data_IF_814689996397
#
_entry.id   IF_814689996397
#
_cell.length_a   1.000
_cell.length_b   1.000
_cell.length_c   1.000
_cell.angle_alpha   90.00
_cell.angle_beta   90.00
_cell.angle_gamma   90.00
#
_symmetry.space_group_name_H-M   'P 1'
#
loop_
_entity.id
_entity.type
_entity.pdbx_description
1 polymer ?
#
# COMPACT_ATOMS: atom_id res chain seq x y z
N UNK A 1 0.20 -36.08 10.53
CA UNK A 1 0.28 -34.92 9.66
C UNK A 1 0.64 -33.60 10.20
N UNK A 2 1.50 -32.94 9.54
CA UNK A 2 2.43 -31.39 9.79
C UNK A 2 1.34 -30.46 10.36
N UNK A 3 1.03 -29.67 11.07
CA UNK A 3 -0.03 -28.73 11.24
C UNK A 3 0.48 -27.88 10.22
N UNK A 4 -0.46 -27.46 9.13
CA UNK A 4 -0.13 -25.94 8.48
C UNK A 4 -0.65 -24.66 9.54
N UNK A 5 0.18 -23.78 9.32
CA UNK A 5 -0.61 -21.66 10.36
C UNK A 5 -0.95 -21.25 9.19
N UNK A 6 -1.66 -20.53 9.28
CA UNK A 6 -2.22 -19.71 8.41
C UNK A 6 -1.33 -18.26 8.99
N UNK A 7 -0.90 -17.09 7.90
CA UNK A 7 -0.96 -15.74 7.56
C UNK A 7 -1.86 -15.66 7.32
N UNK A 8 -2.92 -15.20 7.99
CA UNK A 8 -4.09 -14.32 6.92
C UNK A 8 -3.74 -12.54 7.08
N UNK A 9 -3.93 -11.96 6.31
CA UNK A 9 -3.33 -10.69 5.90
C UNK A 9 -4.81 -10.34 4.87
N UNK A 10 -5.35 -9.07 5.71
CA UNK A 10 -6.23 -7.74 5.78
C UNK A 10 -5.81 -7.11 5.05
N UNK A 11 -6.04 -6.46 4.22
CA UNK A 11 -5.12 -5.06 3.28
C UNK A 11 -6.57 -3.90 3.43
N UNK A 12 -5.64 -2.44 4.12
CA UNK A 12 -6.77 -1.63 4.64
C UNK A 12 -6.28 -0.01 3.85
N UNK A 13 -6.74 0.53 4.35
CA UNK A 13 -6.86 2.21 4.22
C UNK A 13 -5.79 2.61 5.45
N UNK A 14 -5.09 2.02 6.40
CA UNK A 14 -4.34 2.92 7.12
C UNK A 14 -3.21 2.20 7.03
N UNK A 15 -3.21 0.63 7.07
CA UNK A 15 -1.90 -0.15 6.64
C UNK A 15 -2.15 -1.00 5.13
N UNK A 16 -0.96 -0.79 4.71
CA UNK A 16 -1.19 -1.82 3.08
C UNK A 16 -1.76 -3.08 3.81
N UNK A 17 -1.30 -3.90 4.69
CA UNK A 17 -2.17 -5.05 5.42
C UNK A 17 -1.81 -5.24 6.99
N UNK A 18 -3.11 -5.84 7.58
CA UNK A 18 -2.49 -6.57 8.69
C UNK A 18 -2.63 -7.82 8.64
N UNK A 19 -1.57 -8.69 9.32
CA UNK A 19 -1.55 -9.88 9.41
C UNK A 19 -1.69 -10.68 10.72
N UNK A 20 -2.16 -11.48 10.93
CA UNK A 20 -2.33 -12.54 12.20
C UNK A 20 -1.92 -13.81 11.70
N UNK A 21 -1.07 -14.44 12.40
CA UNK A 21 -0.38 -15.57 12.42
C UNK A 21 -0.94 -16.65 13.14
N UNK A 22 -1.58 -17.44 12.48
CA UNK A 22 -2.28 -18.67 13.17
C UNK A 22 -1.56 -18.92 14.24
N UNK A 23 -0.31 -19.39 14.03
CA UNK A 23 0.61 -20.34 15.11
C UNK A 23 0.66 -19.41 16.90
N UNK A 24 0.93 -18.29 16.36
CA UNK A 24 1.13 -17.10 17.60
C UNK A 24 0.08 -16.33 18.02
N UNK A 25 -0.46 -16.00 17.76
CA UNK A 25 -1.55 -15.01 16.82
C UNK A 25 -0.52 -13.57 17.59
N UNK A 26 0.59 -13.54 16.67
CA UNK A 26 0.99 -12.38 16.72
C UNK A 26 0.41 -11.82 15.42
N UNK A 27 0.21 -10.28 15.89
CA UNK A 27 0.01 -9.36 14.67
C UNK A 27 0.56 -8.56 14.15
N UNK A 28 0.84 -8.35 12.79
CA UNK A 28 1.78 -8.00 11.52
C UNK A 28 1.31 -6.10 11.09
N UNK A 29 1.78 -5.33 11.52
CA UNK A 29 1.37 -4.24 10.84
C UNK A 29 2.22 -3.74 9.68
N UNK A 30 1.94 -3.55 8.06
CA UNK A 30 2.67 -3.36 6.87
C UNK A 30 2.33 -2.47 6.77
N UNK A 31 3.33 -1.67 6.10
CA UNK A 31 2.88 -0.38 4.78
C UNK A 31 2.63 0.89 5.44
N UNK A 32 3.54 0.76 6.75
CA UNK A 32 2.96 2.63 7.42
C UNK A 32 3.46 3.77 6.71
N UNK A 33 4.91 3.32 6.42
CA UNK A 33 5.70 4.41 5.53
C UNK A 33 4.92 4.76 4.09
N UNK A 34 4.05 4.00 3.57
CA UNK A 34 3.37 4.08 2.19
C UNK A 34 2.60 5.19 2.57
N UNK A 35 1.70 5.62 3.80
CA UNK A 35 0.83 6.54 3.62
C UNK A 35 1.84 7.83 4.42
N UNK A 36 2.79 7.55 4.82
CA UNK A 36 3.60 8.99 4.58
C UNK A 36 4.62 9.35 3.44
N UNK A 37 4.47 8.33 2.50
CA UNK A 37 5.45 8.84 1.53
C UNK A 37 4.22 9.32 0.35
N UNK A 38 3.25 8.85 0.59
CA UNK A 38 1.87 9.66 -0.48
C UNK A 38 1.66 10.83 -0.04
N UNK A 39 1.46 11.08 1.68
CA UNK A 39 0.95 12.10 2.55
C UNK A 39 2.02 13.43 2.04
N UNK A 40 3.76 12.99 2.02
CA UNK A 40 4.66 13.90 1.36
C UNK A 40 4.33 14.48 0.33
N UNK A 41 4.45 13.33 -0.94
CA UNK A 41 4.61 13.78 -2.30
C UNK A 41 2.94 14.77 -2.64
N UNK A 42 1.88 14.33 -2.01
CA UNK A 42 0.51 15.13 -2.49
C UNK A 42 0.75 16.41 -1.71
N UNK A 43 1.41 16.72 -0.57
CA UNK A 43 1.30 17.87 -0.34
C UNK A 43 2.91 18.76 -0.90
N UNK A 44 3.55 17.92 -1.80
CA UNK A 44 4.18 18.79 -2.63
C UNK A 44 3.79 19.36 -3.75
N UNK A 45 2.81 18.17 -4.41
CA UNK A 45 1.98 18.59 -5.62
C UNK A 45 1.38 19.91 -5.44
N UNK A 46 0.47 19.94 -4.03
CA UNK A 46 -0.53 20.64 -4.03
C UNK A 46 0.37 22.11 -3.75
N UNK A 47 1.50 22.36 -3.41
CA UNK A 47 2.31 23.58 -2.73
C UNK A 47 2.53 24.39 -4.01
N UNK A 48 3.23 23.05 -4.95
CA UNK A 48 3.57 23.43 -6.29
C UNK A 48 1.98 24.28 -7.21
N UNK A 49 1.44 23.43 -7.25
CA UNK A 49 0.16 23.71 -7.85
C UNK A 49 -0.52 25.25 -7.58
N UNK A 50 -0.16 25.64 -5.91
CA UNK A 50 -0.88 26.59 -5.60
C UNK A 50 0.61 28.04 -6.18
N UNK A 51 1.81 27.60 -6.05
CA UNK A 51 2.48 28.25 -6.56
C UNK A 51 3.27 28.56 -8.16
N UNK A 52 3.30 27.56 -8.90
CA UNK A 52 3.37 27.92 -9.87
C UNK A 52 2.94 26.66 -11.00
N UNK A 53 2.01 27.06 -12.09
CA UNK A 53 2.06 26.25 -13.04
C UNK A 53 3.16 25.82 -13.91
N UNK A 54 4.40 25.53 -13.50
CA UNK A 54 5.26 24.77 -13.74
C UNK A 54 5.87 23.92 -14.62
N UNK A 55 6.63 23.99 -15.63
CA UNK A 55 6.76 22.37 -16.57
C UNK A 55 8.28 22.04 -16.29
N UNK A 56 8.51 20.86 -16.35
CA UNK A 56 9.86 20.36 -16.48
C UNK A 56 9.43 19.13 -17.58
N UNK A 57 10.73 19.59 -18.41
CA UNK A 57 11.49 18.76 -19.31
C UNK A 57 9.97 18.22 -20.22
N UNK A 58 9.15 18.99 -20.63
CA UNK A 58 7.51 19.47 -21.07
C UNK A 58 7.04 18.48 -20.42
N UNK A 59 6.98 17.81 -19.45
CA UNK A 59 6.36 17.33 -18.13
C UNK A 59 5.32 18.40 -16.96
N UNK A 60 4.09 18.44 -16.46
CA UNK A 60 3.71 18.91 -15.90
C UNK A 60 4.26 18.51 -14.32
N UNK A 61 4.81 19.34 -13.14
CA UNK A 61 5.43 18.84 -12.43
C UNK A 61 4.66 17.48 -11.46
N UNK A 62 3.64 18.00 -11.65
CA UNK A 62 2.60 17.08 -10.83
C UNK A 62 2.76 15.35 -11.49
N UNK A 63 3.26 15.46 -12.84
CA UNK A 63 3.48 13.99 -13.56
C UNK A 63 4.86 13.56 -13.08
N UNK A 64 5.66 14.50 -12.91
CA UNK A 64 7.02 14.13 -12.48
C UNK A 64 7.26 13.75 -11.21
N UNK A 65 6.18 14.32 -9.87
CA UNK A 65 6.12 14.04 -8.51
C UNK A 65 5.53 12.81 -8.82
N UNK A 66 4.44 12.93 -9.16
CA UNK A 66 3.56 11.32 -9.00
C UNK A 66 4.14 9.95 -9.61
N UNK A 67 5.24 10.17 -10.34
CA UNK A 67 6.34 9.24 -10.94
C UNK A 67 6.93 9.01 -9.97
N UNK A 68 7.59 10.08 -9.40
CA UNK A 68 8.79 9.67 -8.08
C UNK A 68 8.05 9.06 -7.08
N UNK A 69 6.45 9.29 -6.51
CA UNK A 69 5.78 8.68 -5.50
C UNK A 69 5.85 7.36 -5.73
N UNK A 70 4.75 7.13 -7.45
CA UNK A 70 4.31 6.14 -7.62
C UNK A 70 5.90 4.45 -7.74
N UNK A 71 6.68 5.28 -8.17
CA UNK A 71 8.06 4.51 -8.06
C UNK A 71 8.82 4.10 -6.84
N UNK A 72 8.50 4.98 -5.73
CA UNK A 72 8.50 4.99 -4.20
C UNK A 72 7.97 4.09 -3.61
N UNK A 73 6.62 4.34 -3.54
CA UNK A 73 5.65 3.45 -3.00
C UNK A 73 5.72 1.97 -3.62
N UNK A 74 5.97 1.95 -5.21
CA UNK A 74 6.52 0.58 -5.62
C UNK A 74 7.21 -0.27 -4.81
N UNK A 75 8.63 0.10 -4.81
CA UNK A 75 10.11 -0.51 -3.89
C UNK A 75 9.44 -1.22 -2.55
N UNK A 76 8.49 -0.04 -1.83
CA UNK A 76 8.07 0.24 -0.67
C UNK A 76 6.76 -1.37 -0.47
N UNK A 77 6.40 -1.52 -1.60
CA UNK A 77 5.11 -2.85 -1.89
C UNK A 77 6.26 -4.01 -2.03
N UNK A 78 7.24 -3.72 -2.79
CA UNK A 78 8.14 -5.31 -3.26
C UNK A 78 9.13 -5.69 -1.91
N UNK A 79 9.40 -4.42 -0.75
CA UNK A 79 9.94 -5.04 0.08
C UNK A 79 8.99 -5.47 0.91
N UNK A 80 8.03 -5.04 1.05
CA UNK A 80 6.89 -5.67 2.27
C UNK A 80 6.47 -7.26 1.55
N UNK A 81 6.30 -7.50 0.35
CA UNK A 81 5.59 -8.71 -0.22
C UNK A 81 6.93 -9.85 0.05
N UNK A 82 8.72 -8.99 -0.43
CA UNK A 82 9.24 -10.08 -0.46
C UNK A 82 9.51 -10.42 1.17
N UNK A 83 9.04 -9.79 1.94
CA UNK A 83 9.66 -10.24 3.61
C UNK A 83 8.38 -10.39 4.23
N UNK A 84 6.94 -10.62 3.95
CA UNK A 84 6.11 -11.88 3.90
C UNK A 84 6.49 -13.12 3.77
N UNK A 85 6.84 -13.26 2.18
CA UNK A 85 7.59 -14.38 1.57
C UNK A 85 8.26 -15.44 2.34
N UNK A 86 8.95 -14.55 2.70
CA UNK A 86 10.22 -14.78 3.70
C UNK A 86 9.71 -15.47 4.87
N UNK A 87 8.87 -14.39 5.87
CA UNK A 87 8.64 -14.71 6.91
C UNK A 87 7.80 -16.00 7.10
N UNK A 88 6.71 -16.09 5.94
CA UNK A 88 5.37 -17.19 5.44
C UNK A 88 6.76 -18.79 5.56
N UNK A 89 7.80 -18.51 4.52
CA UNK A 89 8.53 -19.80 4.30
C UNK A 89 9.35 -20.06 5.73
N UNK A 90 10.20 -19.26 6.20
CA UNK A 90 10.73 -19.28 7.24
C UNK A 90 9.59 -20.15 8.30
N UNK A 91 8.59 -19.86 8.94
CA UNK A 91 7.37 -20.28 9.62
C UNK A 91 6.75 -21.43 9.24
N UNK A 92 6.58 -21.76 7.95
CA UNK A 92 6.26 -22.46 7.21
C UNK A 92 4.55 -22.53 7.44
N UNK A 93 3.91 -21.37 6.81
CA UNK A 93 3.11 -20.41 6.54
C UNK A 93 2.16 -20.53 5.50
N UNK A 94 1.31 -20.75 5.68
CA UNK A 94 0.07 -20.30 4.21
C UNK A 94 -0.57 -18.83 4.07
N UNK A 95 0.02 -17.91 2.89
CA UNK A 95 -0.49 -16.84 3.32
C UNK A 95 -1.64 -16.71 2.21
N UNK A 96 -3.12 -16.19 2.95
CA UNK A 96 -4.12 -15.55 2.90
C UNK A 96 -4.40 -14.55 2.69
N UNK A 97 -4.63 -13.71 1.64
CA UNK A 97 -5.21 -12.26 1.58
C UNK A 97 -6.65 -12.47 1.83
N UNK A 98 -7.74 -11.42 1.81
CA UNK A 98 -8.52 -11.08 1.97
C UNK A 98 -8.89 -10.32 0.74
N UNK A 99 -10.05 -10.88 0.13
CA UNK A 99 -10.20 -10.34 -1.44
C UNK A 99 -10.86 -9.05 -1.18
N UNK A 100 -10.64 -7.75 -2.10
CA UNK A 100 -10.96 -6.29 -1.91
C UNK A 100 -11.80 -6.43 -3.14
N UNK A 101 -12.71 -6.66 -3.28
CA UNK A 101 -13.35 -6.12 -4.88
C UNK A 101 -14.43 -4.48 -4.14
N UNK A 102 -14.63 -3.67 -4.90
CA UNK A 102 -15.60 -2.41 -4.72
C UNK A 102 -14.23 -1.34 -4.18
N UNK A 103 -13.24 -1.50 -3.45
CA UNK A 103 -12.55 -0.49 -2.82
C UNK A 103 -12.39 0.32 -3.59
N UNK A 104 -12.36 0.53 -4.93
CA UNK A 104 -12.44 2.31 -5.35
C UNK A 104 -13.82 2.35 -5.59
N UNK A 105 -15.02 2.25 -4.96
CA UNK A 105 -15.68 2.30 -5.32
C UNK A 105 -16.35 3.95 -4.49
N UNK A 106 -17.15 4.74 -4.49
CA UNK A 106 -17.92 5.84 -3.72
C UNK A 106 -18.02 5.27 -2.23
N UNK A 107 -17.83 5.61 -1.26
CA UNK A 107 -17.90 5.29 0.27
C UNK A 107 -18.81 5.91 0.89
N UNK A 108 -19.00 7.21 0.64
CA UNK A 108 -19.60 8.31 1.22
C UNK A 108 -19.36 9.16 2.72
N UNK A 109 -18.00 8.95 2.28
CA UNK A 109 -17.42 9.25 3.53
C UNK A 109 -16.47 10.92 3.10
N UNK A 110 -16.61 11.21 1.68
CA UNK A 110 -16.08 12.24 1.74
C UNK A 110 -14.24 12.27 0.53
N UNK A 111 -14.68 12.82 -0.48
CA UNK A 111 -13.53 13.35 -1.11
C UNK A 111 -11.91 12.72 -1.10
N UNK A 112 -11.64 13.65 0.45
CA UNK A 112 -10.07 13.00 1.01
C UNK A 112 -9.91 11.24 1.37
N UNK A 113 -11.29 11.01 1.64
CA UNK A 113 -11.66 9.36 2.45
C UNK A 113 -11.19 8.46 1.68
N UNK A 114 -12.24 9.02 0.25
CA UNK A 114 -12.32 8.57 -1.31
C UNK A 114 -10.87 8.30 -1.46
N UNK A 115 -10.27 9.72 -2.00
CA UNK A 115 -8.89 9.00 -2.41
C UNK A 115 -7.57 8.44 -1.62
N UNK A 116 -7.85 8.38 -0.30
CA UNK A 116 -6.75 7.62 0.43
C UNK A 116 -7.33 6.20 0.53
N UNK A 117 -8.68 5.92 -0.12
CA UNK A 117 -8.77 4.60 0.26
C UNK A 117 -7.75 3.97 -1.87
N UNK A 118 -8.64 5.00 -2.61
CA UNK A 118 -8.66 4.38 -3.56
C UNK A 118 -7.21 4.30 -4.45
N UNK A 119 -6.05 5.13 -3.78
CA UNK A 119 -5.11 5.57 -4.20
C UNK A 119 -4.11 4.02 -3.88
N UNK A 120 -4.68 3.53 -2.46
CA UNK A 120 -3.77 2.80 -1.87
C UNK A 120 -3.44 1.61 -2.68
N UNK A 121 -2.40 0.68 -2.67
CA UNK A 121 -1.41 -0.06 -3.54
C UNK A 121 -1.86 -1.53 -3.52
N UNK A 122 -3.06 -1.46 -2.70
CA UNK A 122 -3.59 -2.85 -2.64
C UNK A 122 -3.90 -3.68 -3.77
N UNK A 123 -3.94 -3.38 -4.98
CA UNK A 123 -3.54 -3.96 -6.56
C UNK A 123 -2.20 -4.68 -6.59
N UNK A 124 -1.23 -3.63 -6.46
CA UNK A 124 -0.11 -4.22 -6.72
C UNK A 124 0.58 -4.87 -5.46
N UNK A 125 0.30 -5.22 -4.05
CA UNK A 125 0.39 -5.88 -3.15
C UNK A 125 -0.04 -7.02 -3.78
N UNK A 126 -1.55 -7.15 -4.22
CA UNK A 126 -2.01 -8.51 -4.55
C UNK A 126 -1.10 -9.07 -5.44
N UNK A 127 -0.88 -8.92 -6.37
CA UNK A 127 -0.03 -8.68 -7.67
C UNK A 127 1.34 -9.49 -7.02
N UNK A 128 2.05 -9.37 -6.02
CA UNK A 128 3.17 -8.95 -5.97
C UNK A 128 3.42 -10.33 -4.50
N UNK A 129 2.71 -10.52 -3.99
CA UNK A 129 2.09 -11.74 -2.99
C UNK A 129 2.01 -13.06 -3.93
#
# INVERSE_FOLDING_TARGET
MSQIFVLGIDPGSRWLGVGVCGSDNKTLFMGEKIREVRGKYQYLIEQVQVKEKGRRDGKSIDEVLGGKEGNRVNDLVHEITKWIARYAKENRLAVVMGDIKGINEDTGKGKEFNRRVNTMPIHKFKKYL
#
